data_IF_294854708852
#
_entry.id   IF_294854708852
#
_cell.length_a   1.000
_cell.length_b   1.000
_cell.length_c   1.000
_cell.angle_alpha   90.00
_cell.angle_beta   90.00
_cell.angle_gamma   90.00
#
_symmetry.space_group_name_H-M   'P 1'
#
loop_
_entity.id
_entity.type
_entity.pdbx_description
1 polymer ?
#
# COMPACT_ATOMS: atom_id res chain seq x y z
N UNK A 1 -7.49 -20.84 -34.60
CA UNK A 1 -8.63 -20.61 -35.22
C UNK A 1 -8.05 -21.14 -36.85
N UNK A 2 -7.29 -21.15 -37.69
CA UNK A 2 -6.76 -21.54 -38.70
C UNK A 2 -7.37 -23.27 -38.89
N UNK A 3 -7.07 -23.69 -38.23
CA UNK A 3 -6.91 -24.94 -38.88
C UNK A 3 -8.36 -25.45 -38.08
N UNK A 4 -9.78 -24.53 -37.63
CA UNK A 4 -10.94 -24.65 -37.34
C UNK A 4 -11.93 -24.33 -38.54
N UNK A 5 -11.15 -22.75 -39.16
CA UNK A 5 -11.79 -22.85 -40.58
C UNK A 5 -11.57 -23.96 -41.87
N UNK A 6 -10.11 -24.97 -41.91
CA UNK A 6 -10.75 -25.48 -42.56
C UNK A 6 -11.07 -26.85 -42.71
N UNK A 7 -11.54 -27.05 -41.30
CA UNK A 7 -12.39 -28.27 -40.92
C UNK A 7 -13.78 -28.39 -40.95
N UNK A 8 -13.74 -27.23 -41.06
CA UNK A 8 -15.88 -26.44 -41.35
C UNK A 8 -15.83 -26.88 -42.47
N UNK A 9 -17.36 -27.28 -42.49
CA UNK A 9 -17.48 -27.18 -43.54
C UNK A 9 -18.38 -25.75 -44.23
N UNK A 10 -18.79 -25.64 -45.30
CA UNK A 10 -19.18 -23.80 -45.72
C UNK A 10 -20.65 -24.15 -45.36
N UNK A 11 -21.42 -22.80 -44.69
CA UNK A 11 -21.30 -21.81 -45.31
C UNK A 11 -20.52 -21.00 -43.87
N UNK A 12 -19.94 -21.87 -42.86
CA UNK A 12 -19.68 -21.44 -41.55
C UNK A 12 -17.84 -21.45 -41.35
N UNK A 13 -17.21 -22.34 -42.62
CA UNK A 13 -15.85 -22.09 -42.72
C UNK A 13 -15.40 -21.17 -43.24
N UNK A 14 -15.81 -20.74 -44.49
CA UNK A 14 -15.79 -19.61 -45.57
C UNK A 14 -15.72 -18.31 -44.47
N UNK A 15 -17.18 -17.65 -43.38
CA UNK A 15 -17.11 -17.07 -42.29
C UNK A 15 -16.07 -16.79 -41.40
N UNK A 16 -15.69 -18.25 -40.92
CA UNK A 16 -14.21 -17.81 -39.69
C UNK A 16 -12.79 -17.53 -40.64
N UNK A 17 -12.65 -18.24 -42.08
CA UNK A 17 -11.74 -17.88 -42.65
C UNK A 17 -11.76 -16.36 -42.93
N UNK A 18 -12.63 -15.12 -43.09
CA UNK A 18 -12.76 -14.05 -43.43
C UNK A 18 -12.70 -13.18 -41.77
N UNK A 19 -13.05 -13.91 -40.66
CA UNK A 19 -12.73 -13.26 -39.28
C UNK A 19 -11.11 -13.19 -39.31
N UNK A 20 -10.62 -14.67 -39.78
CA UNK A 20 -8.85 -14.73 -39.69
C UNK A 20 -8.20 -13.61 -40.64
N UNK A 21 -8.83 -13.40 -41.83
CA UNK A 21 -7.96 -12.80 -42.51
C UNK A 21 -8.55 -11.03 -41.64
N UNK A 22 -9.72 -10.80 -41.61
CA UNK A 22 -10.03 -9.26 -40.73
C UNK A 22 -8.76 -8.96 -39.81
N UNK A 23 -8.43 -10.14 -38.47
CA UNK A 23 -7.70 -10.34 -37.38
C UNK A 23 -6.30 -9.77 -38.11
N UNK A 24 -6.00 -10.55 -39.25
CA UNK A 24 -4.82 -10.53 -39.49
C UNK A 24 -3.97 -9.18 -40.25
N UNK A 25 -5.35 -8.22 -41.14
CA UNK A 25 -5.36 -6.92 -41.43
C UNK A 25 -5.51 -5.97 -41.10
N UNK A 26 -5.50 -6.74 -38.98
CA UNK A 26 -5.31 -5.58 -37.98
C UNK A 26 -6.71 -5.21 -37.26
N UNK A 27 -7.91 -5.69 -37.86
CA UNK A 27 -8.86 -5.45 -37.24
C UNK A 27 -8.77 -6.35 -35.58
N UNK A 28 -9.18 -5.69 -34.31
CA UNK A 28 -9.51 -6.49 -33.34
C UNK A 28 -10.60 -7.68 -33.59
N UNK A 29 -10.21 -9.02 -32.58
CA UNK A 29 -10.93 -10.02 -32.44
C UNK A 29 -12.64 -10.12 -32.11
N UNK A 30 -12.55 -8.92 -31.45
CA UNK A 30 -14.18 -8.92 -31.20
C UNK A 30 -15.00 -8.19 -32.66
N UNK A 31 -14.22 -7.04 -32.97
CA UNK A 31 -15.16 -6.42 -34.32
C UNK A 31 -15.29 -7.31 -35.33
N UNK A 32 -13.92 -8.23 -35.63
CA UNK A 32 -14.06 -9.28 -36.52
C UNK A 32 -15.22 -10.38 -36.20
N UNK A 33 -15.50 -10.57 -34.92
CA UNK A 33 -16.39 -11.83 -34.86
C UNK A 33 -17.54 -11.05 -34.73
N UNK A 34 -18.03 -9.91 -34.57
CA UNK A 34 -19.51 -9.30 -34.83
C UNK A 34 -19.41 -9.15 -36.13
N UNK A 35 -18.22 -9.10 -36.84
CA UNK A 35 -18.93 -8.61 -38.36
C UNK A 35 -19.85 -9.58 -38.91
N UNK A 36 -18.81 -11.13 -38.43
CA UNK A 36 -19.42 -12.31 -39.05
C UNK A 36 -20.71 -12.74 -38.79
N UNK A 37 -21.03 -12.35 -37.09
CA UNK A 37 -22.28 -12.03 -36.12
C UNK A 37 -23.47 -11.64 -37.43
N UNK A 38 -23.76 -10.17 -37.72
CA UNK A 38 -24.02 -9.13 -38.74
C UNK A 38 -24.42 -9.82 -40.15
N UNK A 39 -23.46 -10.88 -40.44
CA UNK A 39 -23.02 -11.21 -42.27
C UNK A 39 -24.07 -12.55 -42.22
N UNK A 40 -23.98 -13.34 -40.71
CA UNK A 40 -24.75 -15.01 -41.05
C UNK A 40 -26.08 -15.01 -40.05
N UNK A 41 -26.37 -13.33 -39.43
CA UNK A 41 -27.77 -13.36 -39.19
C UNK A 41 -28.65 -14.27 -38.09
N UNK A 42 -27.66 -15.35 -37.22
CA UNK A 42 -27.85 -16.37 -36.25
C UNK A 42 -27.81 -15.58 -35.00
N UNK A 43 -29.03 -15.55 -34.42
CA UNK A 43 -29.08 -15.31 -32.55
C UNK A 43 -28.30 -16.28 -32.09
N UNK A 44 -27.81 -17.54 -32.28
CA UNK A 44 -27.38 -18.41 -31.67
C UNK A 44 -25.69 -18.47 -32.10
N UNK A 45 -25.37 -17.54 -33.28
CA UNK A 45 -23.97 -17.34 -33.38
C UNK A 45 -23.49 -15.99 -32.56
N UNK A 46 -24.06 -14.86 -32.59
CA UNK A 46 -24.33 -13.90 -31.50
C UNK A 46 -24.42 -14.33 -30.23
N UNK A 47 -24.86 -15.12 -29.68
CA UNK A 47 -24.82 -16.15 -28.04
C UNK A 47 -23.10 -16.38 -27.95
N UNK A 48 -22.43 -17.12 -29.06
CA UNK A 48 -21.50 -17.35 -28.72
C UNK A 48 -20.32 -16.56 -28.37
N UNK A 49 -20.54 -15.61 -29.63
CA UNK A 49 -19.48 -14.88 -29.70
C UNK A 49 -19.53 -13.30 -28.57
N UNK A 50 -20.45 -13.03 -28.45
CA UNK A 50 -21.14 -12.65 -27.00
C UNK A 50 -20.35 -13.31 -25.83
N UNK A 51 -20.10 -14.79 -25.87
CA UNK A 51 -19.69 -15.51 -24.51
C UNK A 51 -18.20 -15.23 -24.97
N UNK A 52 -18.02 -15.77 -26.00
CA UNK A 52 -16.33 -15.18 -26.31
C UNK A 52 -15.93 -14.14 -26.07
N UNK A 53 -16.66 -13.22 -26.30
CA UNK A 53 -16.00 -11.52 -25.84
C UNK A 53 -16.01 -11.36 -24.52
N UNK A 54 -17.09 -11.59 -23.60
CA UNK A 54 -17.00 -11.86 -22.29
C UNK A 54 -15.88 -12.35 -21.72
N UNK A 55 -15.77 -13.75 -22.28
CA UNK A 55 -14.76 -14.65 -21.89
C UNK A 55 -13.08 -14.01 -22.15
N UNK A 56 -13.04 -13.33 -23.34
CA UNK A 56 -12.24 -12.54 -23.83
C UNK A 56 -11.46 -11.17 -22.62
N UNK A 57 -12.53 -10.16 -22.46
CA UNK A 57 -12.78 -9.59 -21.39
C UNK A 57 -12.48 -9.85 -19.97
N UNK A 58 -12.61 -10.49 -19.22
CA UNK A 58 -12.24 -11.56 -18.16
C UNK A 58 -10.45 -12.55 -18.19
N UNK A 59 -10.36 -12.83 -19.81
CA UNK A 59 -9.20 -13.43 -19.68
C UNK A 59 -7.66 -12.34 -19.96
N UNK A 60 -8.19 -11.09 -20.29
CA UNK A 60 -7.59 -10.21 -20.36
C UNK A 60 -6.79 -9.37 -18.72
N UNK A 61 -7.54 -9.31 -18.12
CA UNK A 61 -7.56 -8.45 -17.02
C UNK A 61 -7.17 -8.84 -15.45
N UNK A 62 -6.89 -9.97 -15.36
CA UNK A 62 -6.28 -10.87 -14.13
C UNK A 62 -4.59 -10.75 -13.85
N UNK A 63 -3.91 -10.30 -15.15
CA UNK A 63 -3.11 -9.78 -14.71
C UNK A 63 -2.84 -8.71 -14.12
N UNK A 64 -3.61 -7.75 -14.57
CA UNK A 64 -3.71 -6.15 -13.73
C UNK A 64 -4.47 -5.71 -12.84
N UNK A 65 -5.50 -7.03 -12.42
CA UNK A 65 -5.71 -6.93 -10.47
C UNK A 65 -4.55 -7.54 -10.41
N UNK A 66 -3.64 -8.34 -10.37
CA UNK A 66 -2.83 -8.72 -9.86
C UNK A 66 -2.03 -7.93 -9.69
N UNK A 67 -1.52 -7.43 -10.46
CA UNK A 67 -0.08 -6.09 -10.21
C UNK A 67 -0.72 -4.93 -10.16
N UNK A 68 -1.87 -4.43 -9.67
CA UNK A 68 -2.66 -3.59 -8.43
C UNK A 68 -2.61 -4.27 -7.41
N UNK A 69 -2.84 -5.14 -6.88
CA UNK A 69 -2.96 -6.09 -5.72
C UNK A 69 -1.92 -6.03 -5.36
N UNK A 70 -0.71 -5.91 -6.16
CA UNK A 70 1.00 -6.33 -6.01
C UNK A 70 1.50 -4.88 -5.95
N UNK A 71 1.45 -3.87 -6.47
CA UNK A 71 1.62 -2.56 -6.32
C UNK A 71 0.41 -2.08 -5.22
N UNK A 72 -0.01 -2.60 -4.82
CA UNK A 72 -0.55 -1.96 -3.15
C UNK A 72 -0.34 -2.77 -1.94
N UNK A 73 0.36 -3.78 -2.05
CA UNK A 73 1.15 -4.59 -1.25
C UNK A 73 2.17 -3.83 -0.92
N UNK A 74 3.05 -3.58 -2.04
CA UNK A 74 4.38 -2.88 -2.13
C UNK A 74 4.27 -1.57 -1.27
N UNK A 75 2.73 -0.87 -1.50
CA UNK A 75 2.56 0.24 -1.28
C UNK A 75 2.64 0.12 0.40
N UNK A 76 1.92 -0.56 0.57
CA UNK A 76 1.90 -0.77 2.22
C UNK A 76 2.76 -1.42 3.16
N UNK A 77 3.63 -2.21 2.19
CA UNK A 77 5.18 -2.40 3.13
C UNK A 77 6.04 -1.53 2.98
N UNK A 78 5.83 -0.45 1.99
CA UNK A 78 6.61 0.72 1.99
C UNK A 78 6.05 2.00 3.74
N UNK A 79 4.93 1.89 3.52
CA UNK A 79 4.71 2.73 4.50
C UNK A 79 4.57 2.26 5.60
N UNK A 80 4.50 1.46 5.74
CA UNK A 80 4.99 0.45 7.31
C UNK A 80 6.35 0.68 7.78
N UNK A 81 7.27 0.39 6.58
CA UNK A 81 8.41 0.97 6.87
C UNK A 81 8.39 2.48 7.11
N UNK A 82 8.48 3.01 6.61
CA UNK A 82 8.19 4.71 7.05
C UNK A 82 7.98 5.04 8.22
N UNK A 83 6.83 4.37 8.74
CA UNK A 83 5.87 4.36 9.86
C UNK A 83 6.68 3.63 10.97
N UNK A 84 7.42 2.62 10.61
CA UNK A 84 8.77 2.21 11.84
C UNK A 84 9.55 3.24 11.88
N UNK A 85 10.69 3.39 10.94
CA UNK A 85 11.85 4.59 11.03
C UNK A 85 11.45 5.99 11.50
N UNK A 86 10.18 6.67 11.11
CA UNK A 86 9.61 7.74 11.77
C UNK A 86 9.21 7.49 13.38
N UNK A 87 8.62 6.26 13.78
CA UNK A 87 8.84 5.82 15.14
C UNK A 87 9.87 5.42 15.77
N UNK A 88 10.81 5.36 15.42
CA UNK A 88 12.58 4.83 15.83
C UNK A 88 13.27 6.68 16.04
N UNK A 89 12.78 7.34 15.10
CA UNK A 89 13.47 8.62 15.29
C UNK A 89 12.53 8.97 16.34
N UNK A 90 11.43 9.07 16.68
CA UNK A 90 10.47 9.57 17.68
C UNK A 90 10.09 8.98 18.93
N UNK A 91 11.25 8.11 19.23
CA UNK A 91 11.49 7.29 20.48
C UNK A 91 12.98 7.59 20.88
N UNK A 92 13.56 8.31 19.90
CA UNK A 92 15.19 8.88 19.95
C UNK A 92 15.07 10.11 20.46
N UNK A 93 14.31 11.02 19.75
CA UNK A 93 13.99 12.24 20.04
C UNK A 93 13.35 12.21 21.45
N UNK A 94 12.72 11.64 22.19
CA UNK A 94 11.76 11.34 23.75
C UNK A 94 12.95 10.70 24.47
N UNK A 95 13.93 10.26 24.08
CA UNK A 95 14.73 9.92 24.72
C UNK A 95 15.55 10.86 25.50
N UNK A 96 15.97 11.75 24.59
CA UNK A 96 16.79 13.10 24.53
C UNK A 96 16.16 14.14 25.96
N UNK A 97 14.76 14.00 25.13
CA UNK A 97 14.33 15.19 25.79
C UNK A 97 13.90 14.44 27.90
N UNK A 98 13.92 13.06 27.55
CA UNK A 98 13.71 12.58 29.14
C UNK A 98 15.29 12.92 29.86
N UNK A 99 16.32 12.94 29.19
CA UNK A 99 18.28 12.67 29.61
C UNK A 99 18.52 14.10 29.70
N UNK A 100 17.84 14.91 29.34
CA UNK A 100 18.54 16.23 29.08
C UNK A 100 18.31 16.93 30.97
N UNK A 101 17.02 16.82 31.69
CA UNK A 101 16.79 17.54 32.83
C UNK A 101 18.19 16.72 33.76
N UNK A 102 18.40 15.25 33.46
CA UNK A 102 19.01 14.56 34.38
C UNK A 102 20.64 15.01 33.91
N UNK A 103 20.80 15.04 32.58
CA UNK A 103 22.28 15.45 32.78
C UNK A 103 22.47 16.60 33.00
N UNK A 104 21.53 17.77 33.21
CA UNK A 104 22.20 19.07 33.54
C UNK A 104 22.01 19.10 34.54
N UNK A 105 21.58 18.50 35.59
CA UNK A 105 20.86 18.65 36.95
C UNK A 105 22.52 17.83 37.49
N UNK A 106 23.12 16.51 36.96
CA UNK A 106 24.26 16.11 36.89
C UNK A 106 25.44 17.19 36.91
N UNK A 107 25.35 17.45 35.73
CA UNK A 107 26.36 18.87 35.22
C UNK A 107 26.34 19.79 36.62
N UNK A 108 25.36 20.58 36.39
CA UNK A 108 25.08 21.26 37.77
C UNK A 108 25.44 21.02 39.59
N UNK A 109 24.92 20.20 39.70
CA UNK A 109 25.76 19.56 40.52
C UNK A 109 27.47 19.32 41.21
N UNK A 110 28.29 18.94 39.56
CA UNK A 110 29.53 18.91 39.74
C UNK A 110 29.83 20.24 39.42
N UNK A 111 29.79 21.07 38.73
CA UNK A 111 30.27 22.64 38.09
C UNK A 111 29.81 23.63 39.24
N UNK A 112 28.70 23.51 40.09
CA UNK A 112 28.04 24.54 40.79
C UNK A 112 27.47 23.99 42.09
N UNK A 113 28.64 23.07 42.66
CA UNK A 113 27.62 22.41 44.00
C UNK A 113 27.04 23.27 45.04
N UNK A 114 27.43 24.49 45.24
CA UNK A 114 27.01 25.10 45.81
C UNK A 114 25.76 26.00 45.77
N UNK A 115 25.42 25.86 44.22
CA UNK A 115 23.89 26.76 43.70
C UNK A 115 22.91 25.57 43.75
N UNK A 116 22.88 23.90 43.34
CA UNK A 116 22.89 23.26 43.34
C UNK A 116 22.11 21.75 44.76
N UNK A 117 22.94 22.31 45.44
CA UNK A 117 22.95 21.72 47.17
C UNK A 117 21.15 22.05 47.57
N UNK A 118 20.96 23.24 47.61
CA UNK A 118 19.81 23.62 47.75
C UNK A 118 18.62 23.13 47.27
N UNK A 119 18.42 22.33 45.92
CA UNK A 119 17.60 21.44 46.07
C UNK A 119 17.55 20.01 46.03
N UNK A 120 18.37 19.69 47.17
CA UNK A 120 18.27 18.32 48.14
C UNK A 120 17.82 18.62 49.31
N UNK A 121 18.14 19.62 49.85
CA UNK A 121 17.93 20.38 51.14
C UNK A 121 16.76 20.92 51.38
N UNK A 122 16.78 21.85 50.68
CA UNK A 122 15.26 22.59 50.88
C UNK A 122 14.04 22.16 50.59
N UNK A 123 12.69 21.91 51.36
CA UNK A 123 11.65 21.27 50.93
C UNK A 123 11.31 22.08 50.20
N UNK A 124 11.20 23.29 49.80
CA UNK A 124 10.93 23.67 47.99
C UNK A 124 11.11 23.00 46.70
N UNK A 125 12.98 22.65 47.19
CA UNK A 125 13.72 21.87 46.24
C UNK A 125 13.24 20.81 45.97
N UNK A 126 13.18 20.18 47.29
CA UNK A 126 12.53 18.81 47.16
C UNK A 126 11.15 18.36 46.60
N UNK A 127 9.99 19.64 46.54
CA UNK A 127 8.72 19.48 45.80
C UNK A 127 9.25 19.73 44.40
N UNK A 128 9.67 20.71 43.97
CA UNK A 128 10.52 21.40 42.28
C UNK A 128 10.64 19.89 42.06
N UNK A 129 11.92 18.96 42.95
CA UNK A 129 12.21 18.01 41.75
C UNK A 129 11.18 16.79 41.77
N UNK A 130 9.81 16.54 42.96
CA UNK A 130 9.24 15.42 42.66
C UNK A 130 8.12 16.06 41.01
N UNK A 131 7.96 17.46 41.06
CA UNK A 131 6.88 18.17 39.88
C UNK A 131 7.94 17.81 39.05
N UNK A 132 9.36 17.81 38.42
CA UNK A 132 10.12 17.60 37.82
C UNK A 132 9.78 16.36 37.32
N UNK A 133 10.12 15.47 38.22
CA UNK A 133 9.92 13.98 37.85
C UNK A 133 8.88 13.42 37.36
N UNK A 134 7.60 13.97 38.22
CA UNK A 134 6.32 13.73 37.54
C UNK A 134 6.10 14.39 36.04
N UNK A 135 6.42 15.42 36.14
CA UNK A 135 6.18 15.95 34.59
C UNK A 135 7.05 14.99 33.56
N UNK A 136 8.30 14.42 33.58
CA UNK A 136 9.11 13.85 33.06
C UNK A 136 8.55 12.69 32.55
N UNK A 137 7.91 11.81 34.03
CA UNK A 137 6.95 10.33 33.90
C UNK A 137 5.65 10.54 32.92
N UNK A 138 5.01 11.53 32.68
CA UNK A 138 4.03 11.93 32.45
C UNK A 138 4.37 11.98 31.00
N UNK A 139 5.48 12.78 30.74
CA UNK A 139 5.74 12.82 29.24
C UNK A 139 6.31 11.79 28.44
N UNK A 140 6.72 10.72 29.26
CA UNK A 140 7.52 9.37 28.56
C UNK A 140 6.00 8.42 27.95
N UNK A 141 4.81 8.96 29.09
CA UNK A 141 3.84 7.64 29.22
C UNK A 141 3.12 8.25 27.70
N UNK A 142 3.27 9.64 27.38
CA UNK A 142 1.97 10.24 26.51
C UNK A 142 3.10 9.49 25.07
N UNK A 143 4.66 9.82 24.64
CA UNK A 143 5.40 9.18 23.98
C UNK A 143 5.09 7.89 24.02
N UNK A 144 5.23 7.04 24.90
CA UNK A 144 4.94 5.56 24.89
C UNK A 144 3.71 5.50 24.16
N UNK A 145 2.39 6.14 24.59
CA UNK A 145 1.36 6.29 23.71
C UNK A 145 0.93 6.24 22.47
N UNK A 146 1.62 7.65 22.08
CA UNK A 146 2.14 7.54 20.66
C UNK A 146 2.25 7.19 19.83
N UNK A 147 3.62 6.05 20.24
CA UNK A 147 4.24 5.12 19.47
C UNK A 147 3.89 4.01 19.33
N UNK A 148 3.00 3.15 19.99
CA UNK A 148 2.30 2.42 20.29
C UNK A 148 1.29 2.35 19.55
N UNK A 149 0.31 3.47 19.08
CA UNK A 149 -1.42 3.50 18.47
C UNK A 149 -1.02 3.65 16.76
N UNK A 150 0.08 3.60 16.41
CA UNK A 150 0.81 3.13 15.16
C UNK A 150 1.75 1.94 15.16
N UNK A 151 1.58 0.85 15.62
CA UNK A 151 2.36 -0.54 15.41
C UNK A 151 1.14 -1.18 15.36
#
# INVERSE_FOLDING_TARGET
METVAHNTAAPIGDELGRVIREMNIGSGAERALANMVRRAGSEDLDLIVTAINIQASVGGNLARVLDSISHTIRQRVQIKGQISAMTAQARASGWVITLLPVIVAAILYFITPTYFRPMFRDQVGIELLAVATVSVAIGNVFIRRIVNFRV
#
